data_IF_571905870465
#
_entry.id   IF_571905870465
#
_cell.length_a   1.000
_cell.length_b   1.000
_cell.length_c   1.000
_cell.angle_alpha   90.00
_cell.angle_beta   90.00
_cell.angle_gamma   90.00
#
_symmetry.space_group_name_H-M   'P 1'
#
loop_
_entity.id
_entity.type
_entity.pdbx_description
1 polymer ?
#
# COMPACT_ATOMS: atom_id res chain seq x y z
N UNK A 1 -15.81 -21.12 -12.01
CA UNK A 1 -15.47 -20.51 -10.42
C UNK A 1 -15.34 -18.87 -10.53
N UNK A 2 -14.55 -18.33 -11.25
CA UNK A 2 -14.89 -16.92 -11.29
C UNK A 2 -15.98 -16.31 -11.96
N UNK A 3 -16.24 -16.82 -12.64
CA UNK A 3 -17.70 -16.66 -13.45
C UNK A 3 -18.91 -15.95 -12.16
N UNK A 4 -18.97 -17.01 -10.70
CA UNK A 4 -20.05 -16.52 -9.84
C UNK A 4 -19.33 -15.21 -9.17
N UNK A 5 -18.50 -14.98 -8.93
CA UNK A 5 -18.21 -13.31 -8.10
C UNK A 5 -18.82 -12.65 -9.28
N UNK A 6 -18.99 -12.46 -10.88
CA UNK A 6 -19.68 -11.34 -11.49
C UNK A 6 -20.87 -11.84 -11.22
N UNK A 7 -21.41 -12.88 -11.35
CA UNK A 7 -22.86 -13.40 -11.18
C UNK A 7 -23.84 -13.07 -10.15
N UNK A 8 -22.58 -12.88 -8.88
CA UNK A 8 -23.21 -12.46 -7.43
C UNK A 8 -23.06 -10.86 -6.97
N UNK A 9 -22.68 -10.24 -8.66
CA UNK A 9 -22.87 -9.04 -8.34
C UNK A 9 -21.92 -8.41 -7.44
N UNK A 10 -20.91 -9.09 -6.86
CA UNK A 10 -19.67 -8.31 -5.65
C UNK A 10 -18.41 -7.77 -6.62
N UNK A 11 -18.61 -7.85 -7.81
CA UNK A 11 -17.71 -7.55 -8.85
C UNK A 11 -18.48 -6.97 -10.35
N UNK A 12 -18.29 -6.04 -10.90
CA UNK A 12 -18.37 -5.96 -12.59
C UNK A 12 -17.95 -6.79 -13.17
N UNK A 13 -16.71 -6.82 -13.08
CA UNK A 13 -15.82 -7.86 -14.29
C UNK A 13 -14.57 -8.17 -13.45
N UNK A 14 -13.92 -9.14 -13.93
CA UNK A 14 -12.28 -9.55 -13.70
C UNK A 14 -11.61 -9.72 -14.92
N UNK A 15 -10.23 -10.05 -14.83
CA UNK A 15 -9.07 -10.60 -15.39
C UNK A 15 -8.25 -11.72 -14.63
N UNK A 16 -8.10 -12.81 -15.40
CA UNK A 16 -7.00 -13.25 -14.79
C UNK A 16 -6.46 -14.18 -15.28
N UNK A 17 -4.89 -14.52 -15.07
CA UNK A 17 -4.15 -14.73 -15.59
C UNK A 17 -3.22 -16.20 -15.18
N UNK A 18 -3.00 -17.27 -15.79
CA UNK A 18 -2.85 -18.08 -15.09
C UNK A 18 -1.34 -18.73 -16.13
N UNK A 19 -0.38 -18.93 -15.26
CA UNK A 19 0.65 -19.84 -15.89
C UNK A 19 1.27 -20.59 -15.68
N UNK A 20 1.97 -22.15 -16.50
CA UNK A 20 2.37 -23.38 -15.88
C UNK A 20 3.29 -23.60 -17.46
N UNK A 21 4.36 -23.27 -16.70
CA UNK A 21 5.37 -23.42 -17.61
C UNK A 21 5.52 -22.83 -19.12
N UNK A 22 5.40 -22.76 -20.07
CA UNK A 22 4.83 -21.92 -21.43
C UNK A 22 3.35 -21.97 -21.18
N UNK A 23 2.91 -22.59 -20.96
CA UNK A 23 1.08 -22.28 -21.23
C UNK A 23 0.56 -21.49 -20.27
N UNK A 24 0.16 -20.01 -20.79
CA UNK A 24 -0.49 -19.02 -20.24
C UNK A 24 -2.00 -19.34 -20.52
N UNK A 25 -3.09 -19.07 -19.51
CA UNK A 25 -4.10 -19.18 -19.64
C UNK A 25 -4.60 -17.73 -19.35
N UNK A 26 -5.38 -16.89 -19.84
CA UNK A 26 -6.49 -15.62 -19.48
C UNK A 26 -7.89 -15.67 -19.91
N UNK A 27 -8.05 -15.09 -18.44
CA UNK A 27 -9.95 -14.96 -18.70
C UNK A 27 -10.52 -14.01 -18.44
N UNK A 28 -11.32 -13.28 -19.06
CA UNK A 28 -11.60 -11.87 -18.88
C UNK A 28 -13.11 -11.77 -18.95
N UNK A 29 -14.13 -11.64 -17.73
CA UNK A 29 -15.21 -11.84 -17.64
C UNK A 29 -15.85 -10.47 -16.79
N UNK A 30 -16.97 -10.34 -17.39
CA UNK A 30 -18.10 -9.38 -17.14
C UNK A 30 -18.03 -7.77 -18.13
N UNK A 31 -17.79 -6.95 -16.94
CA UNK A 31 -17.58 -5.46 -17.67
C UNK A 31 -16.82 -4.46 -16.77
N UNK A 32 -16.37 -3.35 -17.12
CA UNK A 32 -15.49 -2.72 -16.39
C UNK A 32 -16.12 -2.14 -15.21
N UNK A 33 -17.41 -1.78 -15.33
CA UNK A 33 -18.83 -1.45 -14.53
C UNK A 33 -19.93 -2.36 -14.10
N UNK A 34 -20.35 -2.11 -13.24
CA UNK A 34 -21.78 -2.46 -13.11
C UNK A 34 -23.35 -2.46 -13.29
N UNK A 35 -23.29 -1.18 -14.29
CA UNK A 35 -24.32 -1.09 -14.92
C UNK A 35 -24.00 -1.19 -16.24
N UNK A 36 -22.85 -2.38 -16.55
CA UNK A 36 -22.32 -2.98 -17.65
C UNK A 36 -21.37 -1.56 -18.56
N UNK A 37 -21.49 -1.91 -19.97
CA UNK A 37 -20.57 -1.01 -20.85
C UNK A 37 -19.41 -1.70 -21.03
N UNK A 38 -18.17 -1.28 -21.29
CA UNK A 38 -16.98 -1.73 -21.72
C UNK A 38 -16.79 -3.61 -21.40
N UNK A 39 -16.58 -4.34 -22.12
CA UNK A 39 -15.99 -5.51 -21.53
C UNK A 39 -14.74 -5.66 -20.80
N UNK A 40 -14.39 -6.64 -20.15
CA UNK A 40 -13.16 -6.66 -19.66
C UNK A 40 -12.09 -6.90 -20.58
N UNK A 41 -10.84 -7.06 -21.01
CA UNK A 41 -10.10 -7.13 -21.84
C UNK A 41 -8.65 -7.69 -21.40
N UNK A 42 -8.00 -8.47 -21.70
CA UNK A 42 -6.58 -8.98 -21.31
C UNK A 42 -5.82 -7.63 -21.24
N UNK A 43 -6.40 -6.61 -21.85
CA UNK A 43 -5.76 -5.27 -21.86
C UNK A 43 -6.18 -4.38 -20.84
N UNK A 44 -7.08 -4.73 -19.85
CA UNK A 44 -7.20 -3.59 -19.21
C UNK A 44 -6.46 -3.26 -17.84
N UNK A 45 -6.36 -2.10 -17.81
CA UNK A 45 -5.36 -1.56 -17.10
C UNK A 45 -6.17 -1.42 -15.23
N UNK A 46 -5.34 -1.66 -14.53
CA UNK A 46 -6.14 -1.70 -13.10
C UNK A 46 -4.88 -1.04 -12.15
N UNK A 47 -5.55 -0.76 -10.99
CA UNK A 47 -4.89 -0.14 -9.90
C UNK A 47 -4.58 -0.98 -9.10
N UNK A 48 -3.31 -1.24 -9.03
CA UNK A 48 -2.18 -2.56 -8.41
C UNK A 48 -2.28 -2.41 -7.26
N UNK A 49 -2.64 -0.73 -6.54
CA UNK A 49 -2.43 -1.22 -5.00
C UNK A 49 -1.23 -1.86 -4.36
N UNK A 50 -1.49 -2.52 -2.93
CA UNK A 50 -0.25 -2.83 -2.77
C UNK A 50 0.62 -4.32 -3.37
N UNK A 51 0.05 -4.16 -4.40
CA UNK A 51 0.67 -5.22 -5.17
C UNK A 51 2.02 -4.48 -5.91
N UNK A 52 1.83 -3.27 -5.77
CA UNK A 52 2.88 -2.38 -5.87
C UNK A 52 3.80 -2.54 -5.43
N UNK A 53 4.27 -3.65 -3.84
CA UNK A 53 5.35 -3.40 -2.95
C UNK A 53 6.51 -4.24 -3.71
N UNK A 54 6.52 -5.39 -4.62
CA UNK A 54 7.11 -6.63 -4.69
C UNK A 54 8.02 -5.33 -6.01
N UNK A 55 7.56 -5.16 -6.49
CA UNK A 55 8.28 -3.71 -7.41
C UNK A 55 9.32 -3.27 -7.15
N UNK A 56 8.34 -2.07 -5.57
CA UNK A 56 9.66 -1.27 -5.18
C UNK A 56 10.51 -2.01 -4.09
N UNK A 57 10.64 -3.49 -3.92
CA UNK A 57 11.86 -4.17 -3.54
C UNK A 57 12.53 -4.89 -4.70
N UNK A 58 11.54 -5.28 -5.68
CA UNK A 58 12.62 -5.46 -6.91
C UNK A 58 13.67 -4.48 -7.50
N UNK A 59 12.79 -2.98 -7.44
CA UNK A 59 14.22 -2.12 -7.32
C UNK A 59 14.74 -1.24 -6.72
N UNK A 60 14.29 -1.99 -5.45
CA UNK A 60 15.51 -1.96 -4.26
C UNK A 60 16.65 -3.17 -4.85
N UNK A 61 16.36 -4.29 -4.36
CA UNK A 61 17.43 -5.57 -4.94
C UNK A 61 18.43 -5.21 -5.97
N UNK A 62 17.84 -4.40 -7.14
CA UNK A 62 18.52 -4.30 -8.22
C UNK A 62 19.76 -3.20 -7.59
N UNK A 63 19.60 -2.35 -7.16
CA UNK A 63 20.46 -1.45 -6.08
C UNK A 63 21.67 -2.33 -5.42
N UNK A 64 21.07 -3.57 -4.75
CA UNK A 64 22.07 -4.64 -3.97
C UNK A 64 22.64 -5.46 -5.02
N UNK A 65 22.63 -5.69 -5.99
CA UNK A 65 23.00 -6.56 -7.01
C UNK A 65 24.02 -6.04 -7.34
N UNK A 66 24.13 -4.35 -7.81
CA UNK A 66 25.44 -3.43 -8.42
C UNK A 66 26.03 -3.16 -7.26
N UNK A 67 26.01 -3.52 -5.81
CA UNK A 67 26.64 -3.17 -4.70
C UNK A 67 26.71 -2.06 -4.81
N UNK A 68 25.45 -1.04 -4.85
CA UNK A 68 25.13 0.13 -4.38
C UNK A 68 24.47 0.72 -2.89
N UNK A 69 23.73 -0.87 -3.17
CA UNK A 69 23.17 -0.77 -1.38
C UNK A 69 23.43 -2.47 -0.91
N UNK A 70 23.88 -2.49 0.75
CA UNK A 70 24.08 -3.47 1.31
C UNK A 70 22.67 -3.56 2.24
N UNK A 71 22.24 -5.08 2.45
CA UNK A 71 21.04 -5.34 3.22
C UNK A 71 21.40 -4.75 4.48
N UNK A 72 22.20 -4.48 5.34
CA UNK A 72 22.78 -3.40 6.47
C UNK A 72 23.60 -2.35 6.05
N UNK A 73 23.59 -1.84 5.39
CA UNK A 73 23.70 -0.28 5.11
C UNK A 73 22.74 0.66 6.25
N UNK A 74 23.31 1.85 6.82
CA UNK A 74 22.51 2.78 7.50
C UNK A 74 22.21 3.66 6.51
N UNK A 75 20.20 3.72 6.98
CA UNK A 75 19.39 4.66 5.68
C UNK A 75 20.07 5.97 5.49
N UNK A 76 20.97 6.59 6.86
CA UNK A 76 20.89 7.57 7.32
C UNK A 76 21.54 8.72 5.96
N UNK A 77 22.52 8.07 5.51
CA UNK A 77 23.43 8.49 4.18
C UNK A 77 23.01 9.45 3.33
N UNK A 78 21.41 9.09 2.92
CA UNK A 78 20.58 9.63 1.67
C UNK A 78 19.42 9.93 2.39
N UNK A 79 19.31 9.08 3.72
CA UNK A 79 17.79 9.75 4.10
C UNK A 79 17.78 10.45 5.68
N UNK A 80 18.37 11.43 5.56
CA UNK A 80 19.21 12.00 7.11
C UNK A 80 17.70 12.44 7.83
N UNK A 81 16.59 12.20 7.65
CA UNK A 81 15.35 12.54 8.10
C UNK A 81 15.10 11.57 9.35
N UNK A 82 15.26 10.15 9.13
CA UNK A 82 15.00 9.02 10.62
C UNK A 82 16.73 8.67 11.02
N UNK A 83 17.42 9.86 10.72
CA UNK A 83 18.59 9.60 11.62
C UNK A 83 18.91 10.33 13.00
N UNK A 84 19.50 9.88 13.88
CA UNK A 84 19.75 10.07 15.57
C UNK A 84 17.84 9.47 15.76
N UNK A 85 17.13 9.09 15.26
CA UNK A 85 15.88 9.02 16.25
C UNK A 85 15.37 8.67 17.38
N UNK A 86 14.38 9.31 18.19
CA UNK A 86 14.12 8.50 19.62
C UNK A 86 12.69 7.44 19.02
N UNK A 87 12.59 6.36 19.97
CA UNK A 87 11.53 5.75 19.87
C UNK A 87 10.44 5.77 20.92
N UNK A 88 9.62 5.79 21.11
CA UNK A 88 8.22 5.68 21.85
C UNK A 88 8.28 4.59 23.00
N UNK A 89 8.55 5.16 24.08
CA UNK A 89 8.95 4.21 25.60
C UNK A 89 7.89 3.35 25.58
N UNK A 90 6.71 3.79 25.22
CA UNK A 90 5.41 2.68 25.40
C UNK A 90 4.47 3.22 24.13
N UNK A 91 4.44 2.09 22.35
CA UNK A 91 3.92 2.35 21.51
C UNK A 91 2.07 2.76 21.67
N UNK A 92 1.58 2.96 22.94
CA UNK A 92 0.35 3.70 23.08
C UNK A 92 0.33 4.92 23.67
N UNK A 93 1.61 5.48 24.25
CA UNK A 93 2.09 6.27 25.32
C UNK A 93 2.00 7.80 24.35
N UNK A 94 2.25 9.16 25.22
CA UNK A 94 2.38 10.29 24.62
C UNK A 94 3.52 10.53 23.36
N UNK A 95 3.69 11.44 22.46
CA UNK A 95 4.60 11.21 21.32
C UNK A 95 6.03 11.66 22.04
N UNK A 96 6.26 12.51 23.20
CA UNK A 96 7.09 12.97 24.01
C UNK A 96 8.05 11.99 24.48
N UNK A 97 7.12 11.22 25.37
CA UNK A 97 7.84 10.00 25.93
C UNK A 97 8.63 9.09 25.21
N UNK A 98 9.94 9.34 25.40
CA UNK A 98 10.63 8.71 24.45
C UNK A 98 12.21 8.02 24.93
N UNK A 99 12.85 6.83 24.06
CA UNK A 99 13.98 6.65 24.21
C UNK A 99 14.94 7.03 23.24
N UNK A 100 16.49 6.77 23.09
CA UNK A 100 16.98 6.88 22.04
C UNK A 100 16.85 5.40 21.43
N UNK A 101 16.85 5.59 19.96
CA UNK A 101 16.81 3.92 18.45
C UNK A 101 18.40 3.48 19.68
N UNK A 102 18.29 1.98 19.46
CA UNK A 102 19.75 1.32 19.73
C UNK A 102 20.55 1.56 18.63
N UNK A 103 19.99 1.59 17.58
CA UNK A 103 20.80 1.39 16.32
C UNK A 103 20.06 2.03 15.23
N UNK A 104 20.85 2.60 13.99
CA UNK A 104 20.37 3.33 12.90
C UNK A 104 19.30 2.23 12.22
N UNK A 105 18.09 2.67 11.48
CA UNK A 105 17.21 1.78 10.32
C UNK A 105 18.19 1.78 9.48
N UNK A 106 18.00 0.06 8.95
CA UNK A 106 19.16 -0.09 7.63
C UNK A 106 18.01 -0.36 6.75
N UNK A 107 18.79 -0.93 5.48
CA UNK A 107 17.93 -0.86 4.02
C UNK A 107 17.03 -2.26 3.97
N UNK A 108 17.57 -3.53 4.99
CA UNK A 108 16.93 -4.54 5.55
C UNK A 108 15.63 -4.22 6.20
N UNK A 109 15.66 -3.25 7.24
CA UNK A 109 14.78 -2.88 7.98
C UNK A 109 13.57 -2.52 7.18
N UNK A 110 13.41 -1.53 6.11
CA UNK A 110 12.66 -1.44 5.23
C UNK A 110 11.90 -2.49 4.24
N UNK A 111 13.08 -3.36 4.22
CA UNK A 111 12.77 -4.32 2.97
C UNK A 111 11.47 -5.08 3.65
N UNK A 112 11.95 -5.62 5.39
CA UNK A 112 10.94 -6.83 5.66
C UNK A 112 10.36 -5.65 7.28
N UNK A 113 9.54 -4.23 6.70
CA UNK A 113 8.67 -3.29 6.79
C UNK A 113 8.84 -3.50 8.54
N UNK A 114 10.38 -3.56 9.32
CA UNK A 114 10.72 -3.44 10.83
C UNK A 114 11.42 -2.35 10.96
N UNK A 115 11.03 -1.17 10.57
CA UNK A 115 12.01 0.12 10.67
C UNK A 115 11.24 1.29 11.81
N UNK A 116 10.47 0.25 11.85
CA UNK A 116 9.87 0.95 13.25
C UNK A 116 8.79 2.08 12.72
N UNK A 117 8.50 2.34 11.60
CA UNK A 117 7.38 3.36 11.06
C UNK A 117 6.92 2.45 10.57
N UNK A 118 5.60 3.15 10.80
CA UNK A 118 4.58 1.74 9.86
C UNK A 118 3.11 1.77 10.21
N UNK A 119 1.98 1.23 9.81
CA UNK A 119 0.70 1.00 10.19
C UNK A 119 0.87 0.03 11.57
N UNK A 120 0.60 0.02 12.64
CA UNK A 120 0.23 -1.04 13.74
C UNK A 120 -1.33 -1.70 13.52
N UNK A 121 -1.18 -2.41 13.18
CA UNK A 121 -2.57 -3.07 12.89
C UNK A 121 -3.84 -3.72 13.85
N UNK A 122 -2.77 -2.94 15.29
CA UNK A 122 -3.24 -3.93 16.39
C UNK A 122 -3.10 -2.72 17.19
N UNK A 123 -2.61 -1.36 16.97
CA UNK A 123 -3.23 -0.08 17.92
C UNK A 123 -3.16 0.84 17.08
N UNK A 124 -4.69 0.22 16.17
CA UNK A 124 -5.11 1.70 14.75
C UNK A 124 -5.33 2.93 15.86
N UNK A 125 -5.70 2.80 16.96
CA UNK A 125 -6.56 4.06 18.17
C UNK A 125 -5.15 4.40 18.56
N UNK A 126 -4.23 4.60 18.80
CA UNK A 126 -2.57 4.94 19.79
C UNK A 126 -2.61 6.31 19.10
N UNK A 127 -1.91 7.42 19.76
CA UNK A 127 -1.60 8.21 19.95
C UNK A 127 -0.72 8.64 18.21
N UNK A 128 0.26 7.88 18.13
CA UNK A 128 0.93 7.65 16.88
C UNK A 128 0.39 7.41 15.70
N UNK A 129 -0.91 6.50 15.50
CA UNK A 129 -2.10 6.86 14.41
C UNK A 129 -1.95 7.86 14.48
N UNK A 130 -2.98 8.96 15.31
CA UNK A 130 -3.61 10.31 15.08
C UNK A 130 -2.15 11.04 14.36
N UNK A 131 -1.07 11.11 15.05
CA UNK A 131 -0.12 11.95 14.38
C UNK A 131 0.20 11.83 13.14
N UNK A 132 -0.11 10.60 12.51
CA UNK A 132 0.46 9.74 10.76
C UNK A 132 -0.87 10.59 10.11
N UNK A 133 -2.06 10.79 10.85
CA UNK A 133 -3.11 11.60 10.44
C UNK A 133 -2.61 13.45 10.13
N UNK A 134 -2.68 13.95 11.41
CA UNK A 134 -2.17 15.13 11.60
C UNK A 134 -1.07 15.77 10.91
N UNK A 135 -0.07 14.90 10.26
CA UNK A 135 1.15 15.09 10.03
C UNK A 135 0.44 14.54 8.64
N UNK A 136 -0.64 14.15 7.94
CA UNK A 136 -0.28 13.62 6.30
C UNK A 136 0.64 13.21 6.07
N UNK A 137 1.26 11.45 6.77
CA UNK A 137 1.61 10.95 6.25
C UNK A 137 1.10 9.83 6.09
N UNK A 138 -0.50 9.96 5.99
CA UNK A 138 -1.42 9.06 5.57
C UNK A 138 -2.40 10.35 4.92
N UNK A 139 -3.10 9.75 4.22
CA UNK A 139 -4.08 10.96 3.19
C UNK A 139 -5.29 11.04 4.00
N UNK A 140 -6.08 12.11 3.26
CA UNK A 140 -7.62 12.31 4.79
C UNK A 140 -9.32 11.38 4.60
N UNK A 141 -8.51 10.39 3.28
CA UNK A 141 -9.44 9.17 3.08
C UNK A 141 -9.12 8.16 3.78
N UNK A 142 -7.91 7.57 4.82
CA UNK A 142 -7.15 6.76 4.97
C UNK A 142 -5.85 6.04 5.27
N UNK A 143 -5.47 5.13 5.41
CA UNK A 143 -4.18 4.23 5.08
C UNK A 143 -3.63 4.61 3.74
N UNK A 144 -4.17 5.73 3.30
CA UNK A 144 -2.87 5.46 1.88
C UNK A 144 -2.00 6.74 1.75
N UNK A 145 -0.91 6.58 0.94
CA UNK A 145 -0.03 7.86 0.97
C UNK A 145 -0.56 8.82 0.28
N UNK A 146 -0.14 9.91 0.91
CA UNK A 146 -0.95 11.29 0.10
C UNK A 146 -0.16 12.12 -0.65
N UNK A 147 -1.01 12.92 -1.93
CA UNK A 147 -0.51 13.24 -2.83
C UNK A 147 0.38 14.55 -2.30
N UNK A 148 1.45 14.12 -2.15
CA UNK A 148 2.51 15.21 -1.83
C UNK A 148 3.95 15.06 -2.01
N UNK A 149 4.74 15.88 -2.52
CA UNK A 149 5.93 15.61 -2.66
C UNK A 149 7.28 14.99 -1.79
N UNK A 150 7.93 13.81 -2.29
CA UNK A 150 8.65 12.96 -2.04
C UNK A 150 9.28 13.32 -0.48
N UNK A 151 10.28 14.41 -0.54
CA UNK A 151 10.70 15.50 0.51
C UNK A 151 9.73 15.79 1.56
N UNK A 152 8.76 16.37 1.21
CA UNK A 152 8.54 17.15 2.51
C UNK A 152 8.02 15.74 2.89
N UNK A 153 6.92 14.50 2.21
CA UNK A 153 6.89 13.32 2.94
C UNK A 153 7.83 12.85 4.10
N UNK A 154 8.85 12.85 3.46
CA UNK A 154 9.97 12.27 4.61
C UNK A 154 10.25 12.90 5.45
N UNK A 155 9.94 14.58 5.50
CA UNK A 155 10.28 15.89 6.19
C UNK A 155 8.88 15.57 7.47
N UNK A 156 7.99 15.14 7.21
CA UNK A 156 6.78 14.95 8.18
C UNK A 156 7.03 13.74 8.74
N UNK A 157 7.59 13.25 7.69
CA UNK A 157 7.43 11.35 8.65
C UNK A 157 8.74 11.32 9.81
N UNK A 158 9.93 12.33 9.40
CA UNK A 158 10.92 12.88 10.05
C UNK A 158 10.67 13.20 11.13
N UNK A 159 9.57 14.14 11.77
CA UNK A 159 8.83 15.02 12.77
C UNK A 159 8.47 13.86 13.83
N UNK A 160 8.44 12.86 13.68
CA UNK A 160 7.62 11.52 14.33
C UNK A 160 8.84 10.32 15.13
N UNK A 161 8.81 10.19 16.21
CA UNK A 161 9.27 9.63 16.41
C UNK A 161 9.05 7.95 16.44
N UNK A 162 10.19 7.01 16.24
CA UNK A 162 9.38 5.55 15.81
C UNK A 162 8.73 4.88 16.85
N UNK A 163 8.11 4.13 16.39
CA UNK A 163 7.07 3.59 17.44
C UNK A 163 7.40 2.01 18.19
N UNK A 164 9.25 1.37 17.98
CA UNK A 164 9.37 0.48 18.37
C UNK A 164 10.80 0.15 17.75
N UNK A 165 11.60 -0.30 18.19
CA UNK A 165 13.25 -0.46 18.08
C UNK A 165 13.50 -0.79 16.74
N UNK A 166 14.16 -0.55 15.60
CA UNK A 166 14.47 -0.92 14.62
C UNK A 166 14.76 -2.21 14.51
N UNK A 167 14.14 -3.66 13.50
CA UNK A 167 14.39 -4.75 13.85
C UNK A 167 13.14 -5.70 14.63
N UNK A 168 12.84 -4.54 15.54
CA UNK A 168 11.97 -5.46 16.92
C UNK A 168 10.41 -6.06 16.33
N UNK A 169 9.92 -4.90 15.73
CA UNK A 169 8.06 -5.39 14.97
C UNK A 169 8.10 -5.32 13.77
N UNK A 170 7.03 -6.00 13.04
CA UNK A 170 6.74 -5.70 11.86
C UNK A 170 5.73 -4.61 11.57
N UNK A 171 5.60 -3.84 11.46
CA UNK A 171 4.96 -2.36 11.27
C UNK A 171 4.92 -2.05 9.16
N UNK A 172 2.94 -1.88 9.33
CA UNK A 172 2.56 -2.08 7.85
C UNK A 172 2.96 -0.93 6.81
N UNK A 173 2.97 -0.94 5.19
CA UNK A 173 3.21 0.39 4.19
C UNK A 173 4.46 0.89 4.73
N UNK A 174 4.29 1.72 5.54
CA UNK A 174 5.75 3.09 5.38
C UNK A 174 6.92 2.63 5.33
N UNK A 175 7.42 1.55 5.34
CA UNK A 175 8.89 0.50 5.00
C UNK A 175 8.62 0.96 3.26
N UNK A 176 8.04 0.20 2.86
CA UNK A 176 7.92 0.22 1.47
C UNK A 176 8.15 1.87 0.35
N UNK A 177 7.20 2.69 1.35
CA UNK A 177 7.15 3.76 0.61
C UNK A 177 8.68 4.53 0.74
N UNK A 178 9.13 4.63 2.09
CA UNK A 178 10.31 5.29 2.45
C UNK A 178 11.52 4.33 1.02
N UNK A 179 11.08 3.31 0.46
CA UNK A 179 12.46 2.16 -0.48
C UNK A 179 12.45 3.20 -1.53
N UNK A 180 11.03 3.69 -1.99
CA UNK A 180 10.67 5.19 -3.28
C UNK A 180 11.52 5.74 -2.91
N UNK A 181 11.94 6.70 -1.83
CA UNK A 181 12.42 8.10 -1.70
C UNK A 181 13.81 7.13 -1.93
N UNK A 182 14.82 5.97 -1.29
CA UNK A 182 15.93 5.88 -1.14
C UNK A 182 16.08 5.30 -2.23
N UNK A 183 15.44 4.61 -3.29
CA UNK A 183 15.95 4.61 -4.47
C UNK A 183 16.42 5.47 -5.19
N UNK A 184 15.42 6.79 -4.72
CA UNK A 184 15.23 7.81 -5.97
C UNK A 184 17.08 8.37 -5.71
N UNK A 185 16.97 8.52 -4.33
CA UNK A 185 18.33 9.33 -3.73
C UNK A 185 19.51 8.65 -3.52
N UNK A 186 19.50 7.54 -3.72
CA UNK A 186 20.68 6.50 -4.41
C UNK A 186 21.11 6.88 -5.65
N UNK A 187 20.04 7.06 -6.73
CA UNK A 187 20.12 7.09 -8.16
C UNK A 187 20.26 9.10 -8.66
N UNK A 188 19.66 9.72 -7.85
CA UNK A 188 19.41 10.71 -8.45
C UNK A 188 18.50 11.35 -9.91
N UNK A 189 18.01 9.98 -9.91
CA UNK A 189 16.84 9.74 -11.11
C UNK A 189 15.25 9.97 -10.05
N UNK A 190 14.30 10.14 -10.31
CA UNK A 190 13.19 10.08 -10.40
C UNK A 190 12.68 8.46 -9.75
N UNK A 191 12.01 8.04 -8.61
CA UNK A 191 11.84 6.69 -8.76
C UNK A 191 10.76 6.09 -9.99
N UNK A 192 9.63 7.04 -11.00
CA UNK A 192 8.94 6.37 -11.42
C UNK A 192 10.44 6.09 -12.85
N UNK A 193 11.34 7.29 -13.13
CA UNK A 193 12.26 6.94 -14.60
C UNK A 193 13.04 5.94 -14.06
N UNK A 194 13.36 5.20 -12.60
CA UNK A 194 14.17 4.41 -12.53
C UNK A 194 13.61 2.63 -12.61
N UNK A 195 11.99 2.97 -12.12
CA UNK A 195 11.39 1.59 -12.41
C UNK A 195 11.18 1.02 -13.77
N UNK A 196 10.81 2.56 -14.79
CA UNK A 196 10.78 2.42 -16.17
C UNK A 196 11.97 1.93 -16.77
N UNK A 197 13.03 2.50 -16.47
CA UNK A 197 14.18 2.03 -17.14
C UNK A 197 14.92 0.55 -17.03
N UNK A 198 14.64 0.62 -15.42
CA UNK A 198 15.68 -0.83 -15.29
C UNK A 198 14.19 -2.20 -14.78
N UNK A 199 12.78 -2.16 -14.56
CA UNK A 199 12.01 -3.05 -14.58
C UNK A 199 11.19 -3.33 -15.93
N UNK A 200 10.17 -2.03 -15.68
CA UNK A 200 9.38 -2.04 -16.92
C UNK A 200 9.10 -2.29 -18.60
N UNK A 201 10.52 -1.31 -19.04
CA UNK A 201 11.48 -1.35 -20.27
C UNK A 201 11.95 -2.69 -20.30
N UNK A 202 12.65 -3.25 -19.58
CA UNK A 202 13.30 -4.57 -19.96
C UNK A 202 12.21 -5.83 -20.02
N UNK A 203 11.46 -5.88 -18.72
CA UNK A 203 10.28 -6.64 -19.11
C UNK A 203 9.11 -6.20 -20.15
N UNK A 204 8.93 -5.45 -20.85
CA UNK A 204 7.66 -4.74 -21.86
C UNK A 204 6.51 -4.60 -21.20
N UNK A 205 6.39 -3.49 -19.91
CA UNK A 205 5.54 -3.75 -19.55
C UNK A 205 5.09 -1.99 -19.80
N UNK A 206 4.33 -2.21 -20.88
CA UNK A 206 3.81 -0.73 -21.55
C UNK A 206 3.10 0.00 -20.83
N UNK A 207 2.03 -0.26 -20.22
CA UNK A 207 0.82 -0.47 -19.32
C UNK A 207 0.95 0.34 -17.52
N UNK A 208 2.54 -0.34 -17.28
CA UNK A 208 2.50 0.18 -15.72
C UNK A 208 3.23 1.50 -15.49
N UNK A 209 2.48 1.79 -14.93
CA UNK A 209 3.50 3.04 -14.22
C UNK A 209 2.06 3.79 -12.67
N UNK A 210 2.82 5.23 -12.25
CA UNK A 210 1.77 5.86 -11.72
C UNK A 210 0.44 6.37 -12.00
N UNK A 211 0.39 6.55 -13.08
CA UNK A 211 -0.28 7.48 -14.19
C UNK A 211 -1.24 6.77 -15.20
N UNK A 212 -2.18 6.34 -15.56
CA UNK A 212 -2.93 5.99 -16.82
C UNK A 212 -2.63 7.32 -18.21
N UNK A 213 -2.15 7.74 -19.34
CA UNK A 213 -2.13 8.16 -20.43
C UNK A 213 -3.67 8.46 -20.69
N UNK A 214 -4.07 9.95 -21.22
CA UNK A 214 -5.24 9.84 -21.45
C UNK A 214 -5.95 9.24 -23.04
N UNK A 215 -4.66 8.59 -23.43
CA UNK A 215 -5.51 8.24 -25.01
C UNK A 215 -5.26 6.42 -24.83
N UNK A 216 -5.37 6.01 -22.83
CA UNK A 216 -5.05 5.29 -22.58
C UNK A 216 -6.89 4.77 -21.67
N UNK A 217 -6.96 6.48 -21.09
CA UNK A 217 -8.01 5.86 -20.24
C UNK A 217 -9.31 5.18 -20.13
N UNK A 218 -9.88 4.73 -22.08
CA UNK A 218 -10.93 3.53 -21.77
C UNK A 218 -10.36 2.77 -21.45
N UNK A 219 -9.13 2.18 -21.04
CA UNK A 219 -8.71 0.95 -20.37
C UNK A 219 -9.04 0.73 -18.69
N UNK A 220 -9.08 1.88 -18.53
CA UNK A 220 -9.09 1.67 -16.92
C UNK A 220 -10.95 1.35 -16.22
N UNK A 221 -10.95 1.01 -15.09
CA UNK A 221 -12.07 0.70 -14.87
C UNK A 221 -12.20 1.78 -13.39
N UNK A 222 -13.59 1.99 -12.87
CA UNK A 222 -13.71 3.27 -11.69
C UNK A 222 -13.48 2.13 -10.78
N UNK A 223 -13.13 3.20 -10.00
CA UNK A 223 -12.92 1.94 -8.29
C UNK A 223 -13.99 2.27 -7.39
N UNK A 224 -14.65 0.47 -7.02
CA UNK A 224 -15.77 1.03 -6.22
C UNK A 224 -15.05 0.43 -4.54
N UNK A 225 -16.64 1.40 -3.85
CA UNK A 225 -16.37 0.99 -2.62
C UNK A 225 -17.54 0.46 -2.33
N UNK A 226 -18.34 -0.58 -1.14
CA UNK A 226 -19.45 -0.97 -0.52
C UNK A 226 -19.82 0.24 0.10
N UNK A 227 -20.82 0.53 0.19
CA UNK A 227 -21.98 1.41 1.09
C UNK A 227 -21.65 0.73 2.42
N UNK A 228 -21.13 1.67 3.84
CA UNK A 228 -21.65 0.68 5.01
C UNK A 228 -22.96 0.03 5.31
N UNK A 229 -23.70 1.28 4.65
CA UNK A 229 -25.03 0.80 5.59
C UNK A 229 -26.25 0.12 4.33
N UNK A 230 -25.79 -0.15 3.14
CA UNK A 230 -26.81 -0.61 2.41
C UNK A 230 -25.93 -1.97 1.31
N UNK A 231 -24.69 -1.99 1.74
CA UNK A 231 -23.62 -2.78 0.90
C UNK A 231 -23.87 -2.67 -0.96
N UNK A 232 -24.18 -1.53 -1.60
CA UNK A 232 -24.64 -1.16 -2.83
C UNK A 232 -22.51 -0.66 -2.82
N UNK A 233 -22.36 -0.89 -4.26
CA UNK A 233 -20.94 -0.49 -4.67
C UNK A 233 -21.25 1.37 -5.24
N UNK A 234 -20.55 2.29 -4.45
CA UNK A 234 -20.73 3.19 -4.88
C UNK A 234 -19.25 3.49 -6.02
N UNK A 235 -19.18 4.68 -6.76
CA UNK A 235 -17.73 5.15 -6.90
C UNK A 235 -16.95 5.65 -6.69
N UNK A 236 -15.73 4.63 -5.80
CA UNK A 236 -15.16 5.74 -4.73
C UNK A 236 -13.79 6.50 -6.05
N UNK A 237 -13.39 6.05 -6.66
CA UNK A 237 -12.56 7.04 -7.85
C UNK A 237 -12.47 6.74 -9.55
N UNK A 238 -13.45 8.01 -10.40
CA UNK A 238 -13.52 7.49 -11.64
C UNK A 238 -12.73 6.91 -12.27
N UNK A 239 -12.75 6.72 -13.35
CA UNK A 239 -11.98 6.74 -14.82
C UNK A 239 -11.13 7.60 -14.63
N UNK A 240 -10.27 8.33 -14.24
CA UNK A 240 -9.94 10.03 -14.43
C UNK A 240 -7.89 9.90 -14.23
N UNK A 241 -7.78 8.95 -14.83
CA UNK A 241 -6.05 9.21 -14.73
C UNK A 241 -4.92 8.73 -13.84
N UNK A 242 -5.60 8.47 -12.04
CA UNK A 242 -4.66 8.52 -11.30
C UNK A 242 -4.26 6.71 -11.57
N UNK A 243 -3.42 6.10 -10.81
CA UNK A 243 -3.33 4.63 -10.46
C UNK A 243 -3.37 4.45 -9.01
N UNK A 244 -3.07 5.33 -8.49
CA UNK A 244 -3.21 5.70 -6.88
C UNK A 244 -4.89 5.94 -6.98
N UNK A 245 -5.55 6.24 -5.67
CA UNK A 245 -6.94 6.85 -5.25
C UNK A 245 -6.43 8.42 -5.09
N UNK A 246 -7.15 8.78 -5.39
CA UNK A 246 -7.11 10.28 -5.47
C UNK A 246 -7.89 10.77 -4.19
N UNK A 247 -5.72 11.57 -3.81
CA UNK A 247 -6.22 12.14 -2.34
C UNK A 247 -7.06 14.19 -2.64
N UNK A 248 -8.45 13.69 -2.56
CA UNK A 248 -9.36 15.23 -3.15
C UNK A 248 -9.04 16.58 -2.36
N UNK A 249 -7.99 16.42 -1.65
CA UNK A 249 -7.01 17.61 -1.15
C UNK A 249 -6.81 18.72 -2.14
N UNK A 250 -6.60 18.23 -3.27
CA UNK A 250 -5.70 18.88 -4.52
C UNK A 250 -6.61 18.79 -5.50
N UNK A 251 -7.77 19.96 -5.69
CA UNK A 251 -8.34 20.61 -7.40
C UNK A 251 -9.10 19.92 -7.39
N UNK A 252 -10.60 20.30 -6.51
CA UNK A 252 -11.41 20.20 -7.36
C UNK A 252 -11.71 21.84 -7.81
N UNK A 253 -12.12 22.29 -8.99
CA UNK A 253 -12.15 23.60 -10.02
C UNK A 253 -13.22 24.04 -8.76
N UNK A 254 -12.98 25.17 -7.78
CA UNK A 254 -14.45 25.22 -7.69
C UNK A 254 -15.65 26.09 -8.50
N UNK A 255 -15.89 25.30 -8.65
CA UNK A 255 -17.91 25.72 -9.20
C UNK A 255 -18.64 27.08 -8.86
N UNK A 256 -18.21 28.16 -9.99
CA UNK A 256 -18.73 29.51 -9.39
C UNK A 256 -20.76 28.90 -9.17
N UNK A 257 -20.96 29.15 -7.48
CA UNK A 257 -22.38 29.19 -7.66
C UNK A 257 -22.49 30.75 -7.63
N UNK A 258 -23.30 31.40 -8.59
CA UNK A 258 -23.53 33.20 -8.19
C UNK A 258 -24.33 33.37 -7.23
N UNK A 259 -23.99 34.37 -6.13
CA UNK A 259 -24.76 35.09 -5.40
C UNK A 259 -26.68 35.69 -6.03
N UNK A 260 -26.97 35.18 -5.22
CA UNK A 260 -28.08 36.32 -4.81
C UNK A 260 -28.86 36.02 -3.01
N UNK A 261 -28.94 37.67 -2.79
CA UNK A 261 -29.14 37.35 -0.98
C UNK A 261 -30.54 37.81 -0.79
N UNK A 262 -31.00 37.08 0.15
CA UNK A 262 -32.46 37.42 0.66
C UNK A 262 -32.67 37.24 2.26
N UNK A 263 -33.09 38.43 2.66
CA UNK A 263 -33.27 39.17 3.93
C UNK A 263 -33.79 38.80 5.48
N UNK A 264 -33.26 38.85 6.53
CA UNK A 264 -33.44 38.60 7.54
C UNK A 264 -35.42 39.09 7.94
N UNK A 265 -36.26 38.47 8.71
CA UNK A 265 -37.60 38.68 9.35
C UNK A 265 -37.85 37.70 10.13
N UNK A 266 -38.20 39.01 11.45
CA UNK A 266 -38.03 38.39 13.14
C UNK A 266 -39.94 37.83 12.93
N UNK A 267 -40.07 37.71 13.90
CA UNK A 267 -41.23 36.82 14.88
C UNK A 267 -42.22 35.41 14.27
N UNK A 268 -43.16 35.35 15.61
CA UNK A 268 -43.02 34.64 17.30
C UNK A 268 -43.65 33.75 17.08
N UNK A 269 -43.81 33.06 18.37
CA UNK A 269 -45.02 32.22 19.64
C UNK A 269 -45.13 30.99 18.93
N UNK A 270 -45.27 30.09 19.95
CA UNK A 270 -46.70 29.23 20.53
C UNK A 270 -47.02 28.07 19.62
N UNK A 271 -47.90 27.12 20.16
CA UNK A 271 -48.00 26.22 21.18
C UNK A 271 -48.58 24.89 20.65
N UNK A 272 -48.43 23.87 21.56
CA UNK A 272 -47.95 23.04 22.68
C UNK A 272 -48.55 21.51 22.56
N UNK A 273 -47.41 20.79 23.59
CA UNK A 273 -48.12 19.52 24.46
C UNK A 273 -48.14 18.34 23.35
N UNK A 274 -47.60 17.36 23.63
CA UNK A 274 -48.07 15.94 24.43
C UNK A 274 -46.82 14.76 24.64
N UNK A 275 -46.57 14.18 25.80
CA UNK A 275 -45.70 12.91 25.67
C UNK A 275 -46.91 11.54 25.86
N UNK A 276 -46.84 10.77 26.20
CA UNK A 276 -45.70 9.88 27.00
C UNK A 276 -45.21 8.86 25.76
N UNK A 277 -44.46 7.23 25.81
CA UNK A 277 -43.87 6.92 27.11
C UNK A 277 -42.90 6.13 26.98
N UNK A 278 -42.16 5.23 27.77
CA UNK A 278 -41.46 4.23 27.69
C UNK A 278 -42.03 3.11 28.47
N UNK A 279 -41.82 1.87 28.18
CA UNK A 279 -41.29 1.00 29.14
C UNK A 279 -39.93 0.07 28.92
N UNK A 280 -39.12 -0.13 29.77
CA UNK A 280 -38.43 -1.59 30.43
C UNK A 280 -37.35 -2.30 29.78
N UNK A 281 -35.95 -2.88 29.87
CA UNK A 281 -35.38 -3.65 29.71
C UNK A 281 -36.04 -4.92 30.35
N UNK A 282 -35.15 -6.11 29.38
CA UNK A 282 -34.34 -6.93 30.23
C UNK A 282 -33.64 -8.45 28.93
N UNK A 283 -32.77 -8.63 29.13
CA UNK A 283 -31.75 -9.49 28.75
C UNK A 283 -32.05 -10.59 29.79
N UNK A 284 -31.90 -12.05 29.69
CA UNK A 284 -30.85 -12.10 28.88
C UNK A 284 -30.89 -13.82 27.98
N UNK A 285 -29.92 -14.52 28.05
CA UNK A 285 -29.02 -16.04 27.82
C UNK A 285 -28.39 -16.13 26.49
N UNK A 286 -26.81 -16.74 26.85
CA UNK A 286 -26.70 -17.98 25.90
C UNK A 286 -26.73 -19.05 25.87
N UNK A 287 -26.67 -19.64 25.97
CA UNK A 287 -25.27 -20.82 25.24
C UNK A 287 -25.34 -21.33 23.66
N UNK A 288 -24.29 -21.77 23.12
CA UNK A 288 -22.82 -22.50 23.43
C UNK A 288 -21.95 -22.51 22.31
N UNK A 289 -20.84 -23.66 22.31
CA UNK A 289 -20.04 -23.81 21.55
C UNK A 289 -20.33 -25.03 21.03
N UNK A 290 -19.44 -24.87 19.59
CA UNK A 290 -19.59 -26.67 18.96
C UNK A 290 -17.83 -26.62 18.35
N UNK A 291 -17.54 -27.64 18.54
CA UNK A 291 -15.69 -28.01 18.07
C UNK A 291 -15.24 -29.09 17.54
N UNK A 292 -14.66 -28.58 15.98
CA UNK A 292 -13.97 -29.48 15.13
C UNK A 292 -14.45 -30.97 14.77
N UNK A 293 -13.78 -31.61 13.60
CA UNK A 293 -12.30 -31.49 13.22
C UNK A 293 -12.23 -31.18 11.67
N UNK A 294 -11.05 -31.03 10.73
CA UNK A 294 -9.65 -31.52 10.90
C UNK A 294 -9.36 -32.52 10.30
N UNK A 295 -8.68 -32.33 9.13
CA UNK A 295 -8.12 -32.51 7.80
C UNK A 295 -6.80 -31.69 6.93
N UNK A 296 -5.66 -31.96 6.48
CA UNK A 296 -4.65 -33.51 6.59
C UNK A 296 -3.30 -32.82 5.70
N UNK A 297 -1.92 -33.46 6.35
CA UNK A 297 -1.08 -32.41 5.75
C UNK A 297 -0.86 -33.61 4.51
N UNK A 298 -0.28 -33.35 3.43
CA UNK A 298 0.04 -34.10 2.17
C UNK A 298 1.44 -33.64 1.78
N UNK A 299 2.51 -34.56 2.23
CA UNK A 299 3.92 -33.97 1.26
C UNK A 299 3.36 -35.14 -0.02
N UNK A 300 4.15 -33.81 -1.28
CA UNK A 300 4.41 -34.80 -2.29
C UNK A 300 5.90 -34.48 -2.82
N UNK A 301 7.00 -35.55 -3.27
CA UNK A 301 7.93 -35.21 -3.55
C UNK A 301 8.36 -35.01 -4.88
N UNK A 302 8.79 -33.98 -5.63
CA UNK A 302 9.54 -34.20 -6.79
C UNK A 302 10.31 -35.11 -7.42
N UNK A 303 10.26 -35.81 -8.31
CA UNK A 303 10.80 -36.83 -9.06
C UNK A 303 11.75 -35.64 -10.36
N UNK A 304 13.15 -35.77 -10.26
CA UNK A 304 13.87 -34.61 -11.01
C UNK A 304 14.35 -35.45 -12.28
N UNK A 305 13.99 -35.14 -13.49
CA UNK A 305 14.47 -35.55 -14.83
C UNK A 305 14.96 -33.81 -15.72
N UNK A 306 16.09 -34.14 -16.36
CA UNK A 306 16.46 -32.99 -16.97
C UNK A 306 16.23 -33.21 -18.25
N UNK A 307 16.03 -31.91 -18.90
CA UNK A 307 16.26 -31.62 -19.90
C UNK A 307 17.23 -30.72 -20.36
N UNK A 308 18.05 -30.21 -21.36
CA UNK A 308 19.27 -29.83 -21.97
C UNK A 308 18.94 -28.21 -22.45
N UNK A 309 19.68 -27.10 -22.20
CA UNK A 309 19.15 -26.17 -22.83
C UNK A 309 19.89 -24.73 -22.21
N UNK A 310 19.78 -24.86 -20.70
CA UNK A 310 20.06 -23.49 -19.81
C UNK A 310 21.12 -23.69 -18.59
N UNK A 311 22.07 -22.61 -18.73
CA UNK A 311 23.12 -22.60 -17.88
C UNK A 311 22.28 -22.42 -16.61
N UNK A 312 23.00 -23.62 -15.63
CA UNK A 312 22.60 -23.70 -14.29
C UNK A 312 23.56 -22.58 -13.42
N UNK A 313 22.54 -21.88 -12.86
CA UNK A 313 22.99 -21.60 -11.42
C UNK A 313 22.94 -21.89 -10.43
N UNK A 314 23.58 -22.87 -10.02
CA UNK A 314 23.67 -24.24 -9.36
C UNK A 314 24.08 -23.54 -7.63
N UNK A 315 23.36 -22.95 -6.92
CA UNK A 315 23.40 -22.67 -5.41
C UNK A 315 23.45 -24.15 -4.60
N UNK A 316 25.04 -24.33 -4.41
CA UNK A 316 25.36 -24.98 -3.30
C UNK A 316 24.97 -25.05 -1.54
N UNK A 317 24.16 -25.45 -1.60
CA UNK A 317 23.87 -24.93 0.21
C UNK A 317 25.12 -25.91 0.75
N UNK A 318 25.93 -25.29 0.93
CA UNK A 318 27.34 -25.49 1.87
C UNK A 318 26.81 -24.70 3.32
N UNK A 319 26.94 -25.53 4.46
CA UNK A 319 26.92 -24.95 5.90
C UNK A 319 28.10 -23.94 5.90
N UNK A 320 27.95 -22.86 6.20
CA UNK A 320 28.90 -21.90 6.17
C UNK A 320 27.74 -20.40 6.05
N UNK A 321 28.28 -19.70 7.44
CA UNK A 321 28.11 -18.15 7.33
C UNK A 321 27.73 -17.64 6.11
N UNK A 322 26.53 -17.45 5.35
CA UNK A 322 26.92 -16.50 3.86
C UNK A 322 26.64 -15.03 4.05
N UNK A 323 27.56 -14.42 4.02
CA UNK A 323 28.26 -13.25 4.21
C UNK A 323 27.77 -12.66 2.40
N UNK A 324 27.09 -12.21 2.69
CA UNK A 324 26.39 -11.70 0.92
C UNK A 324 27.12 -10.18 0.72
N UNK A 325 28.58 -10.33 0.95
CA UNK A 325 29.77 -9.90 0.74
C UNK A 325 29.69 -8.75 -0.80
N UNK A 326 29.01 -7.44 -1.05
CA UNK A 326 29.28 -7.01 -2.07
C UNK A 326 30.77 -6.54 -2.17
N UNK A 327 32.09 -6.43 -2.49
CA UNK A 327 32.90 -5.38 -2.05
C UNK A 327 32.94 -4.47 -3.16
N UNK A 328 32.58 -3.21 -2.68
CA UNK A 328 33.18 -1.77 -3.48
C UNK A 328 34.48 -2.32 -3.71
N UNK A 329 34.96 -1.43 -5.00
CA UNK A 329 36.40 -0.70 -5.38
C UNK A 329 36.39 0.39 -4.14
N UNK A 330 37.38 0.38 -3.52
CA UNK A 330 37.76 1.15 -2.74
C UNK A 330 38.21 2.90 -3.16
N UNK A 331 38.30 2.72 -4.75
CA UNK A 331 38.34 3.46 -5.33
C UNK A 331 37.06 4.73 -5.71
N UNK A 332 35.60 3.95 -6.00
CA UNK A 332 34.66 4.54 -5.85
C UNK A 332 33.99 5.46 -4.89
N UNK A 333 34.56 6.80 -5.04
CA UNK A 333 33.81 7.70 -4.21
C UNK A 333 33.36 8.91 -5.25
N UNK A 334 31.90 8.57 -5.71
CA UNK A 334 30.91 9.18 -6.48
C UNK A 334 29.74 9.51 -5.36
#
# INVERSE_FOLDING_TARGET
>A
MLERHVESKKIPGLVALVGRGEETHLEAIGTMRHDGGTPMRGDTIFRMASTTKPVAVAATMVLLDECRLRLDDPIDQWLPEPAGRRVLERADGPLDETVPARRPITVRDLLTSTCGLGLDMTATGSPMMGAYFEQRVYGENGWMLPAVEPDEWMRRLGALPLMYQPGERWLYNVGDAVLGVLVARVTGQSFEAFLRERIFGPLGMKDTGFHVPADKIDRLPPLYTPDPQTGEFTVEDPAAGWLGLRDDGAHLPRRLRAHRPIRLGRRSRHHDVRRPAQPTRRHPAHPDRDVHPGLGTGHARLLDHPLPGHRRLTCLSGQGRSSFGCERDPTDRR
#
